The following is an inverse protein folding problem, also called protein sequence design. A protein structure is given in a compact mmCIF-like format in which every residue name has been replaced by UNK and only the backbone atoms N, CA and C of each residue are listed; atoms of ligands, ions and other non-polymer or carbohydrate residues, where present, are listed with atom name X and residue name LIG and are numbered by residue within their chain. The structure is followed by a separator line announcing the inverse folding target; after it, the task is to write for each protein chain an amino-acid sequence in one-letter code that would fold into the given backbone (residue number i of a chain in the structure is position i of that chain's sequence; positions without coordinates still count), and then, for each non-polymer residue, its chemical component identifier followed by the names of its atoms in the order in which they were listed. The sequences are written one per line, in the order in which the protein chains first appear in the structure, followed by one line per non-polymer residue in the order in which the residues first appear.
data_IF_416190041673
#
_entry.id   IF_416190041673
#
_cell.length_a   1.000
_cell.length_b   1.000
_cell.length_c   1.000
_cell.angle_alpha   90.00
_cell.angle_beta   90.00
_cell.angle_gamma   90.00
#
_symmetry.space_group_name_H-M   'P 1'
#
loop_
_entity.id
_entity.type
_entity.pdbx_description
1 polymer ?
#
# COMPACT_ATOMS: atom_id res chain seq x y z
N UNK A 1 -22.45 -7.41 15.30
CA UNK A 1 -21.67 -5.97 14.28
C UNK A 1 -21.50 -6.35 13.14
N UNK A 2 -22.16 -6.02 12.37
CA UNK A 2 -22.63 -6.57 10.58
C UNK A 2 -21.22 -6.10 9.93
N UNK A 3 -20.29 -7.05 9.85
CA UNK A 3 -19.27 -7.46 8.81
C UNK A 3 -20.09 -7.42 7.44
N UNK A 4 -19.51 -5.99 5.94
CA UNK A 4 -19.84 -5.99 5.09
C UNK A 4 -20.26 -7.68 4.22
N UNK A 5 -21.31 -7.53 3.59
CA UNK A 5 -22.45 -8.89 3.08
C UNK A 5 -21.17 -9.62 1.89
N UNK A 6 -20.08 -9.29 2.52
CA UNK A 6 -18.40 -10.01 1.08
C UNK A 6 -18.15 -10.78 2.25
N UNK A 7 -18.24 -11.38 3.02
CA UNK A 7 -17.87 -11.39 4.71
C UNK A 7 -18.81 -12.31 5.50
N UNK A 8 -18.50 -13.14 6.18
CA UNK A 8 -19.82 -14.33 6.66
C UNK A 8 -20.24 -13.27 7.93
N UNK A 9 -21.25 -13.93 8.64
CA UNK A 9 -21.97 -13.70 10.16
C UNK A 9 -20.75 -13.20 10.78
N UNK A 10 -20.76 -12.69 12.14
CA UNK A 10 -20.15 -12.57 12.97
C UNK A 10 -20.14 -13.89 13.98
N UNK A 11 -19.20 -14.94 13.85
CA UNK A 11 -19.69 -15.86 15.48
C UNK A 11 -18.78 -15.33 16.63
N UNK A 12 -20.19 -14.89 17.28
CA UNK A 12 -19.25 -14.34 18.69
C UNK A 12 -19.67 -15.93 19.18
N UNK A 13 -18.08 -16.04 19.86
CA UNK A 13 -17.71 -16.96 20.65
C UNK A 13 -16.98 -16.45 22.03
N UNK A 14 -16.93 -16.90 23.28
CA UNK A 14 -15.97 -16.74 24.59
C UNK A 14 -14.47 -17.04 24.32
N UNK A 15 -13.55 -16.56 24.47
CA UNK A 15 -12.03 -17.04 24.69
C UNK A 15 -11.78 -18.42 24.77
N UNK A 16 -11.21 -19.12 24.25
CA UNK A 16 -11.11 -20.67 24.59
C UNK A 16 -12.27 -21.45 23.99
N UNK A 17 -13.35 -20.87 23.34
CA UNK A 17 -14.42 -21.89 22.92
C UNK A 17 -14.69 -21.64 21.22
N UNK A 18 -14.55 -22.66 20.18
CA UNK A 18 -14.89 -22.57 19.07
C UNK A 18 -13.68 -22.23 18.04
N UNK A 19 -13.77 -21.02 16.84
CA UNK A 19 -12.38 -20.50 16.29
C UNK A 19 -11.86 -19.32 17.34
N UNK A 20 -11.95 -19.29 18.24
CA UNK A 20 -11.76 -17.86 18.87
C UNK A 20 -10.33 -18.32 19.57
N UNK A 21 -9.42 -17.82 19.32
CA UNK A 21 -7.65 -17.38 19.57
C UNK A 21 -7.68 -17.01 21.56
N UNK A 22 -6.68 -17.36 21.61
CA UNK A 22 -6.30 -17.60 22.79
C UNK A 22 -5.92 -16.05 23.53
N UNK A 23 -7.06 -15.82 24.62
CA UNK A 23 -6.53 -14.20 24.72
C UNK A 23 -5.01 -14.13 25.36
N UNK A 24 -4.11 -13.73 25.10
CA UNK A 24 -2.76 -13.77 25.93
C UNK A 24 -3.09 -12.10 26.70
N UNK A 25 -2.76 -12.62 28.43
CA UNK A 25 -2.91 -10.92 29.37
C UNK A 25 -1.60 -10.33 28.85
N UNK A 26 -1.26 -8.91 28.95
CA UNK A 26 -0.14 -8.10 28.48
C UNK A 26 0.99 -8.62 27.60
N UNK A 27 -0.31 -9.01 26.25
CA UNK A 27 0.43 -9.34 25.04
C UNK A 27 0.03 -8.07 23.99
N UNK A 28 1.23 -7.17 23.33
CA UNK A 28 1.11 -6.25 22.46
C UNK A 28 1.04 -6.59 21.21
N UNK A 29 -0.33 -7.10 20.61
CA UNK A 29 -0.33 -7.62 18.61
C UNK A 29 1.12 -6.42 18.15
N UNK A 30 2.26 -7.07 17.63
CA UNK A 30 3.30 -6.03 16.44
C UNK A 30 2.44 -6.41 15.27
N UNK A 31 2.69 -5.35 14.71
CA UNK A 31 2.56 -5.26 12.87
C UNK A 31 2.94 -6.01 12.16
N UNK A 32 2.29 -6.88 11.63
CA UNK A 32 2.45 -8.29 10.67
C UNK A 32 3.35 -7.63 9.28
N UNK A 33 3.83 -6.60 9.34
CA UNK A 33 5.03 -6.00 8.45
C UNK A 33 6.24 -6.34 8.60
N UNK A 34 6.93 -6.74 7.51
CA UNK A 34 8.60 -6.89 7.52
C UNK A 34 8.74 -6.05 6.59
N UNK A 35 9.43 -4.67 7.66
CA UNK A 35 10.61 -3.50 7.09
C UNK A 35 11.27 -3.61 6.01
N UNK A 36 12.24 -5.38 6.07
CA UNK A 36 13.37 -5.20 5.44
C UNK A 36 12.62 -5.55 3.73
N UNK A 37 11.67 -6.24 3.83
CA UNK A 37 10.93 -6.49 2.55
C UNK A 37 10.10 -5.09 2.23
N UNK A 38 9.47 -4.13 3.42
CA UNK A 38 8.59 -3.22 3.00
C UNK A 38 9.37 -2.13 2.18
N UNK A 39 10.48 -1.45 2.76
CA UNK A 39 11.15 -0.33 2.70
C UNK A 39 11.80 -0.40 1.46
N UNK A 40 12.34 -1.55 0.79
CA UNK A 40 12.50 -1.35 -0.47
C UNK A 40 12.04 -2.18 -1.74
N UNK A 41 10.42 -2.35 -1.23
CA UNK A 41 8.94 -1.96 -2.10
C UNK A 41 8.47 -0.47 -1.93
N UNK A 42 8.82 0.07 -1.28
CA UNK A 42 8.63 1.87 -1.29
C UNK A 42 9.50 2.58 -2.16
N UNK A 43 10.92 2.54 -2.03
CA UNK A 43 12.15 2.34 -2.55
C UNK A 43 11.31 2.74 -4.46
N UNK A 44 11.03 1.36 -4.66
CA UNK A 44 11.23 0.88 -6.17
C UNK A 44 9.55 1.84 -6.49
N UNK A 45 8.43 1.81 -5.97
CA UNK A 45 7.18 2.64 -6.14
C UNK A 45 7.38 4.34 -6.19
N UNK A 46 8.85 4.82 -5.66
CA UNK A 46 9.18 6.15 -5.70
C UNK A 46 9.96 6.01 -6.62
N UNK A 47 11.21 5.66 -7.34
CA UNK A 47 11.67 5.15 -8.74
C UNK A 47 10.75 5.04 -10.03
N UNK A 48 9.23 4.61 -9.94
CA UNK A 48 8.47 4.17 -10.52
C UNK A 48 8.07 5.58 -10.88
N UNK A 49 7.76 6.55 -10.11
CA UNK A 49 7.40 7.88 -10.29
C UNK A 49 8.09 8.61 -10.67
N UNK A 50 9.73 8.69 -10.11
CA UNK A 50 10.55 9.39 -10.53
C UNK A 50 10.75 9.44 -12.24
N UNK A 51 10.51 8.34 -12.31
CA UNK A 51 10.55 7.79 -14.01
C UNK A 51 9.53 8.18 -14.68
N UNK A 52 8.65 8.06 -14.46
CA UNK A 52 7.60 8.66 -14.95
C UNK A 52 7.58 10.16 -15.45
N UNK A 53 8.06 10.80 -13.99
CA UNK A 53 8.01 12.32 -13.80
C UNK A 53 9.53 13.26 -14.90
N UNK A 54 10.28 11.79 -15.09
CA UNK A 54 11.55 12.68 -16.38
C UNK A 54 10.85 12.46 -18.06
N UNK A 55 10.66 11.05 -18.04
CA UNK A 55 9.62 11.18 -19.34
C UNK A 55 8.85 12.44 -19.60
N UNK A 56 8.06 12.43 -18.89
CA UNK A 56 7.24 13.99 -18.85
C UNK A 56 7.87 15.23 -19.03
N UNK A 57 8.95 15.71 -18.67
CA UNK A 57 10.09 16.87 -18.36
C UNK A 57 10.25 16.73 -20.00
N UNK A 58 10.88 15.25 -20.38
CA UNK A 58 11.14 15.37 -21.98
C UNK A 58 10.46 15.75 -22.98
N UNK A 59 9.06 15.23 -22.81
CA UNK A 59 8.03 15.63 -23.38
C UNK A 59 8.07 17.08 -23.40
N UNK A 60 7.69 17.24 -22.48
CA UNK A 60 7.68 19.30 -21.94
C UNK A 60 9.28 19.75 -22.72
N UNK A 61 10.17 19.53 -22.38
CA UNK A 61 11.26 19.92 -23.38
C UNK A 61 10.96 20.14 -24.90
N UNK A 62 10.92 18.64 -25.53
CA UNK A 62 10.72 18.54 -26.93
C UNK A 62 9.36 19.47 -27.54
N UNK A 63 8.72 19.88 -26.70
CA UNK A 63 7.42 20.57 -26.67
C UNK A 63 7.79 21.75 -26.87
N UNK A 64 8.35 22.67 -26.33
CA UNK A 64 8.99 24.00 -26.66
C UNK A 64 9.79 23.98 -27.17
N UNK A 65 11.00 22.89 -27.64
CA UNK A 65 11.87 23.29 -28.80
C UNK A 65 10.78 23.43 -30.17
N UNK A 66 9.47 22.36 -29.87
CA UNK A 66 9.03 22.60 -31.34
C UNK A 66 8.03 23.76 -31.33
N UNK A 67 7.94 24.06 -30.58
CA UNK A 67 6.71 25.79 -30.55
C UNK A 67 7.94 26.50 -30.61
N UNK A 68 9.19 26.86 -30.55
CA UNK A 68 10.32 28.12 -30.55
C UNK A 68 10.77 27.70 -32.07
N UNK A 69 10.74 26.85 -32.97
CA UNK A 69 10.99 26.63 -34.45
C UNK A 69 9.63 26.77 -35.26
N UNK A 70 8.69 26.86 -34.48
CA UNK A 70 7.13 27.12 -35.51
C UNK A 70 6.89 28.87 -34.91
N UNK A 71 7.57 29.26 -34.30
CA UNK A 71 7.44 31.29 -33.98
C UNK A 71 8.58 31.35 -34.66
#
# INVERSE_FOLDING_TARGET
MTIGASYGYDAFSVAQSGISTNVQQATLETSNVDLTTQIPQQIVAQNGVEANVKSIQTVDSMLQTLLDIKA
#
